data_IF_696511011205
#
_entry.id   IF_696511011205
#
_cell.length_a   1.000
_cell.length_b   1.000
_cell.length_c   1.000
_cell.angle_alpha   90.00
_cell.angle_beta   90.00
_cell.angle_gamma   90.00
#
_symmetry.space_group_name_H-M   'P 1'
#
loop_
_entity.id
_entity.type
_entity.pdbx_description
1 polymer ?
#
# COMPACT_ATOMS: atom_id res chain seq x y z
N UNK A 1 -12.93 4.46 -2.25
CA UNK A 1 -12.49 4.60 -3.52
C UNK A 1 -11.40 5.65 -4.00
N UNK A 2 -10.52 5.31 -3.87
CA UNK A 2 -9.50 5.99 -4.07
C UNK A 2 -9.07 6.25 -5.78
N UNK A 3 -8.94 7.18 -6.24
CA UNK A 3 -9.02 7.76 -7.69
C UNK A 3 -7.60 8.16 -8.01
N UNK A 4 -6.94 7.09 -7.35
CA UNK A 4 -5.51 6.70 -7.76
C UNK A 4 -5.55 5.26 -8.85
N UNK A 5 -4.98 5.66 -9.83
CA UNK A 5 -4.87 5.00 -11.03
C UNK A 5 -4.14 3.45 -10.53
N UNK A 6 -4.07 2.19 -11.09
CA UNK A 6 -3.61 0.96 -10.40
C UNK A 6 -2.13 1.38 -10.75
N UNK A 7 -1.63 1.67 -11.44
CA UNK A 7 -0.41 1.87 -12.13
C UNK A 7 0.55 2.48 -11.13
N UNK A 8 0.08 4.21 -10.23
CA UNK A 8 0.43 4.64 -9.48
C UNK A 8 0.68 3.78 -8.01
N UNK A 9 -0.24 3.04 -7.85
CA UNK A 9 -0.54 1.75 -6.80
C UNK A 9 1.02 0.79 -7.00
N UNK A 10 1.05 0.43 -7.97
CA UNK A 10 2.27 -0.69 -8.11
C UNK A 10 3.59 0.29 -8.15
N UNK A 11 3.89 1.14 -8.68
CA UNK A 11 4.83 2.25 -8.72
C UNK A 11 5.39 2.59 -7.18
N UNK A 12 4.61 2.86 -6.61
CA UNK A 12 4.66 2.70 -4.98
C UNK A 12 5.09 2.12 -4.28
N UNK A 13 4.48 0.52 -4.58
CA UNK A 13 5.12 -0.78 -4.36
C UNK A 13 6.16 -1.21 -4.48
N UNK A 14 6.98 -0.67 -5.75
CA UNK A 14 8.12 -0.52 -6.40
C UNK A 14 9.02 0.48 -5.65
N UNK A 15 8.62 1.28 -5.60
CA UNK A 15 9.67 2.67 -4.24
C UNK A 15 9.82 2.14 -3.25
N UNK A 16 9.18 0.79 -2.83
CA UNK A 16 9.66 0.69 -1.56
C UNK A 16 8.76 1.40 -0.14
N UNK A 17 7.64 2.35 -0.62
CA UNK A 17 7.39 3.35 0.06
C UNK A 17 5.51 2.35 1.02
N UNK A 18 5.73 1.65 -0.05
CA UNK A 18 4.31 0.55 0.30
C UNK A 18 4.75 -0.18 1.36
N UNK A 19 3.61 -0.73 2.86
CA UNK A 19 4.10 -1.61 3.76
C UNK A 19 4.54 -3.08 3.47
N UNK A 20 5.11 -3.32 4.12
CA UNK A 20 5.87 -4.91 3.84
C UNK A 20 4.68 -5.50 4.13
N UNK A 21 4.83 -6.57 3.36
CA UNK A 21 3.10 -7.50 3.73
C UNK A 21 3.98 -8.79 4.07
N UNK A 22 2.64 -8.96 5.46
CA UNK A 22 3.17 -9.94 6.10
C UNK A 22 2.85 -11.02 5.90
N UNK A 23 3.85 -12.37 5.49
CA UNK A 23 2.88 -13.59 5.08
C UNK A 23 2.22 -14.25 6.46
N UNK A 24 1.08 -15.01 5.70
CA UNK A 24 0.40 -15.69 7.01
C UNK A 24 0.31 -16.85 6.62
N UNK A 25 0.33 -17.18 5.46
CA UNK A 25 0.80 -18.80 4.96
C UNK A 25 1.41 -18.73 3.62
N UNK A 26 2.07 -19.53 3.00
CA UNK A 26 2.97 -19.97 2.45
C UNK A 26 2.20 -19.56 0.56
N UNK A 27 1.27 -19.45 0.40
CA UNK A 27 0.36 -18.42 -0.90
C UNK A 27 -0.40 -17.17 -0.54
N UNK A 28 0.06 -16.93 0.79
CA UNK A 28 -1.21 -15.63 1.49
C UNK A 28 -0.35 -14.79 2.21
N UNK A 29 -0.42 -13.33 1.83
CA UNK A 29 0.60 -12.48 2.01
C UNK A 29 -0.83 -11.41 2.57
N UNK A 30 -0.88 -10.81 3.99
CA UNK A 30 -1.85 -9.71 4.34
C UNK A 30 -0.94 -8.42 4.80
N UNK A 31 -2.08 -7.50 4.59
CA UNK A 31 -1.79 -5.97 5.60
C UNK A 31 -2.25 -5.99 6.58
N UNK A 32 -1.88 -5.43 7.54
CA UNK A 32 -2.38 -4.31 8.79
C UNK A 32 -3.05 -3.53 8.06
N UNK A 33 -4.44 -3.58 8.72
CA UNK A 33 -4.98 -2.42 7.97
C UNK A 33 -4.71 -1.34 8.63
N UNK A 34 -4.51 -1.15 10.12
CA UNK A 34 -3.52 0.27 10.39
C UNK A 34 -2.67 0.85 9.62
N UNK A 35 -1.54 -0.19 9.27
CA UNK A 35 -0.65 0.10 8.11
C UNK A 35 -0.87 0.63 6.98
N UNK A 36 -1.61 0.27 6.64
CA UNK A 36 -2.32 0.52 5.07
C UNK A 36 -3.10 1.94 5.24
N UNK A 37 -3.87 1.72 6.29
CA UNK A 37 -4.43 3.38 6.73
C UNK A 37 -3.42 4.43 6.99
N UNK A 38 -2.46 4.46 7.60
CA UNK A 38 -1.48 4.71 8.06
C UNK A 38 -0.63 5.38 6.85
N UNK A 39 -0.43 4.52 6.06
CA UNK A 39 -0.11 4.64 4.52
C UNK A 39 -0.52 5.78 3.81
N UNK A 40 -1.87 5.45 3.88
CA UNK A 40 -2.86 5.81 2.81
C UNK A 40 -2.68 7.62 3.48
N UNK A 41 -2.73 7.87 4.46
CA UNK A 41 -2.59 9.22 5.21
C UNK A 41 -1.88 9.84 4.87
N UNK A 42 -0.30 9.05 5.44
CA UNK A 42 0.91 9.53 4.85
C UNK A 42 0.93 9.91 3.46
N UNK A 43 0.21 9.54 2.36
CA UNK A 43 0.51 10.12 0.48
C UNK A 43 -0.19 11.42 0.99
N UNK A 44 0.75 12.25 0.50
CA UNK A 44 1.17 13.68 -0.26
C UNK A 44 -0.53 13.51 -1.08
N UNK A 45 -1.53 14.22 -0.92
CA UNK A 45 -2.97 14.64 -1.83
C UNK A 45 -2.31 15.52 -2.45
N UNK A 46 -2.17 14.79 -3.92
CA UNK A 46 -1.19 15.72 -5.04
C UNK A 46 -2.43 16.79 -5.29
N UNK A 47 -2.16 18.05 -4.66
CA UNK A 47 -2.99 19.34 -4.66
C UNK A 47 -3.08 19.98 -6.25
#
# INVERSE_FOLDING_TARGET
MTSLGTSTIYRRMAAGTFPRPRVLSEACVRWTETSISAWMYSLPVAA
#
